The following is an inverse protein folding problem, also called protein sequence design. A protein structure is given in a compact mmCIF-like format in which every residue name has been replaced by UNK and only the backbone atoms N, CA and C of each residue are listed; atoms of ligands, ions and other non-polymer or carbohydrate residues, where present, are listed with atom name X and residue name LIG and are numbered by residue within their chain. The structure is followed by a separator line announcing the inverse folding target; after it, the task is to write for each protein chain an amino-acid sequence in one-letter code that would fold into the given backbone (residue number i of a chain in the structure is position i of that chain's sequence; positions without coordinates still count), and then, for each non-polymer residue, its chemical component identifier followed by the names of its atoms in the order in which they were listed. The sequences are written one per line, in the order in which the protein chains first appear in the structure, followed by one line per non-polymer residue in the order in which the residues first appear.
data_IF_787597335994
#
_entry.id   IF_787597335994
#
_cell.length_a   1.000
_cell.length_b   1.000
_cell.length_c   1.000
_cell.angle_alpha   90.00
_cell.angle_beta   90.00
_cell.angle_gamma   90.00
#
_symmetry.space_group_name_H-M   'P 1'
#
loop_
_entity.id
_entity.type
_entity.pdbx_description
1 polymer ?
#
# COMPACT_ATOMS: atom_id res chain seq x y z
N UNK A 1 -73.00 -25.13 3.60
CA UNK A 1 -71.70 -24.94 3.38
C UNK A 1 -71.11 -24.33 2.13
N UNK A 2 -71.66 -23.90 1.41
CA UNK A 2 -71.31 -22.30 0.49
C UNK A 2 -70.86 -21.18 1.20
N UNK A 3 -71.64 -20.79 2.16
CA UNK A 3 -70.86 -19.65 2.76
C UNK A 3 -70.25 -19.64 3.99
N UNK A 4 -69.67 -20.73 4.67
CA UNK A 4 -68.24 -21.12 5.06
C UNK A 4 -67.31 -21.42 4.94
N UNK A 5 -67.08 -21.64 3.75
CA UNK A 5 -66.19 -21.49 2.49
C UNK A 5 -65.63 -20.19 2.33
N UNK A 6 -66.87 -18.92 2.06
CA UNK A 6 -66.27 -17.67 1.97
C UNK A 6 -65.78 -17.16 3.01
N UNK A 7 -65.93 -17.47 4.07
CA UNK A 7 -65.29 -16.68 5.49
C UNK A 7 -63.58 -17.57 5.53
N UNK A 8 -63.57 -18.87 5.51
CA UNK A 8 -62.40 -19.02 5.62
C UNK A 8 -61.34 -19.01 4.34
N UNK A 9 -61.66 -18.94 3.03
CA UNK A 9 -60.97 -17.85 2.50
C UNK A 9 -60.63 -16.34 2.24
N UNK A 10 -61.65 -16.12 3.31
CA UNK A 10 -61.02 -14.30 3.48
C UNK A 10 -60.36 -14.63 5.02
N UNK A 11 -59.95 -15.67 5.40
CA UNK A 11 -59.29 -15.63 6.82
C UNK A 11 -58.15 -15.78 5.94
N UNK A 12 -57.62 -16.75 5.11
CA UNK A 12 -56.67 -17.37 4.87
C UNK A 12 -56.18 -15.85 4.01
N UNK A 13 -56.90 -15.06 3.46
CA UNK A 13 -56.29 -13.95 2.52
C UNK A 13 -55.77 -12.87 3.29
N UNK A 14 -56.50 -12.95 4.59
CA UNK A 14 -55.91 -11.67 5.87
C UNK A 14 -54.83 -11.87 6.30
N UNK A 15 -54.37 -13.73 6.41
CA UNK A 15 -53.54 -13.87 7.26
C UNK A 15 -52.32 -13.51 6.27
N UNK A 16 -52.33 -13.33 5.35
CA UNK A 16 -51.27 -13.66 3.94
C UNK A 16 -50.81 -12.07 3.91
N UNK A 17 -50.80 -10.84 4.40
CA UNK A 17 -50.81 -9.83 4.09
C UNK A 17 -49.87 -8.74 5.32
N UNK A 18 -49.40 -9.79 6.32
CA UNK A 18 -48.49 -9.36 7.66
C UNK A 18 -47.22 -10.23 7.66
N UNK A 19 -46.59 -11.10 6.42
CA UNK A 19 -45.86 -11.76 6.77
C UNK A 19 -44.20 -11.40 5.21
N UNK A 20 -44.50 -9.77 5.43
CA UNK A 20 -43.66 -9.13 5.07
C UNK A 20 -42.66 -7.71 5.45
N UNK A 21 -42.55 -7.88 6.61
CA UNK A 21 -41.96 -6.90 7.20
C UNK A 21 -40.38 -6.23 6.48
N UNK A 22 -39.88 -5.58 6.07
CA UNK A 22 -38.92 -5.51 5.59
C UNK A 22 -37.26 -5.32 6.24
N UNK A 23 -38.06 -5.23 7.75
CA UNK A 23 -36.89 -6.13 8.75
C UNK A 23 -36.24 -7.38 8.32
N UNK A 24 -37.42 -8.36 7.91
CA UNK A 24 -36.95 -9.73 7.73
C UNK A 24 -35.90 -10.16 6.51
N UNK A 25 -36.14 -9.13 5.83
CA UNK A 25 -35.16 -9.73 4.86
C UNK A 25 -33.71 -8.82 5.12
N UNK A 26 -33.55 -7.56 6.03
CA UNK A 26 -32.58 -7.68 6.21
C UNK A 26 -31.61 -8.65 7.02
N UNK A 27 -30.58 -9.60 6.30
CA UNK A 27 -30.00 -10.62 7.34
C UNK A 27 -28.70 -9.85 7.37
N UNK A 28 -28.43 -9.98 8.61
CA UNK A 28 -26.62 -9.51 8.58
C UNK A 28 -26.42 -11.00 8.81
N UNK A 29 -25.10 -11.09 8.02
CA UNK A 29 -24.72 -12.85 8.53
C UNK A 29 -24.09 -12.88 9.79
N UNK A 30 -24.59 -14.11 10.22
CA UNK A 30 -24.06 -14.71 11.48
C UNK A 30 -22.88 -15.03 11.99
N UNK A 31 -22.23 -15.22 11.22
CA UNK A 31 -20.42 -15.89 10.98
C UNK A 31 -19.52 -14.33 10.07
N UNK A 32 -20.37 -13.04 10.06
CA UNK A 32 -19.33 -11.93 9.52
C UNK A 32 -19.78 -11.21 9.86
N UNK A 33 -18.86 -10.38 10.21
CA UNK A 33 -19.49 -8.44 10.98
C UNK A 33 -19.96 -7.94 9.84
N UNK A 34 -20.47 -6.77 9.67
CA UNK A 34 -20.99 -6.23 8.57
C UNK A 34 -20.42 -4.91 8.52
N UNK A 35 -19.82 -4.48 7.40
CA UNK A 35 -18.93 -3.18 6.94
C UNK A 35 -19.29 -2.16 7.81
N UNK A 36 -20.78 -1.91 8.09
CA UNK A 36 -20.91 -0.90 9.21
C UNK A 36 -20.67 -0.87 10.37
N UNK A 37 -20.66 -2.29 11.13
CA UNK A 37 -20.26 -2.60 12.26
C UNK A 37 -19.08 -2.87 12.32
N UNK A 38 -18.13 -3.21 11.26
CA UNK A 38 -16.55 -3.20 11.22
C UNK A 38 -15.77 -2.18 10.86
N UNK A 39 -16.60 -0.77 10.59
CA UNK A 39 -15.95 0.46 10.36
C UNK A 39 -16.09 1.22 11.02
N UNK A 40 -17.25 1.05 11.89
CA UNK A 40 -18.40 2.09 12.65
C UNK A 40 -17.29 3.06 14.04
N UNK A 41 -16.32 2.29 14.38
CA UNK A 41 -15.33 2.89 15.50
C UNK A 41 -14.11 2.80 14.80
N UNK A 42 -13.34 3.47 15.50
CA UNK A 42 -12.02 4.18 15.64
C UNK A 42 -11.03 2.79 15.81
N UNK A 43 -11.75 2.03 16.78
CA UNK A 43 -10.66 0.54 17.34
C UNK A 43 -10.83 -0.51 16.45
N UNK A 44 -12.27 -0.98 15.81
CA UNK A 44 -12.76 -1.42 14.45
C UNK A 44 -11.85 -1.13 13.33
N UNK A 45 -11.97 0.28 12.74
CA UNK A 45 -11.25 0.22 11.28
C UNK A 45 -9.67 0.10 11.89
N UNK A 46 -9.18 0.63 12.80
CA UNK A 46 -7.79 0.14 13.03
C UNK A 46 -7.29 -1.23 12.42
N UNK A 47 -8.18 -2.66 13.09
CA UNK A 47 -8.49 -3.35 12.84
C UNK A 47 -8.12 -3.96 11.18
N UNK A 48 -9.20 -3.39 10.93
CA UNK A 48 -9.02 -3.19 9.43
C UNK A 48 -7.65 -2.27 8.61
N UNK A 49 -7.59 -1.39 8.82
CA UNK A 49 -6.31 -0.81 8.57
C UNK A 49 -5.44 -1.91 8.43
N UNK A 50 -5.42 -2.49 9.65
CA UNK A 50 -4.03 -3.72 10.14
C UNK A 50 -3.56 -4.73 8.86
N UNK A 51 -5.40 -4.75 8.73
CA UNK A 51 -5.01 -5.92 7.14
C UNK A 51 -4.72 -5.25 6.24
N UNK A 52 -5.10 -3.83 5.52
CA UNK A 52 -4.06 -3.12 4.85
C UNK A 52 -3.13 -3.39 4.57
N UNK A 53 -1.99 -3.04 6.10
CA UNK A 53 -0.74 -3.21 6.51
C UNK A 53 -0.57 -4.39 5.97
N UNK A 54 -1.06 -5.58 6.51
CA UNK A 54 -0.46 -6.86 6.31
C UNK A 54 -0.71 -7.52 4.59
N UNK A 55 -1.81 -6.58 3.70
CA UNK A 55 -1.81 -6.91 2.40
C UNK A 55 -0.52 -6.54 1.73
N UNK A 56 -0.18 -5.44 2.24
CA UNK A 56 0.96 -4.64 1.31
C UNK A 56 2.42 -5.22 1.23
N UNK A 57 2.71 -6.50 2.20
CA UNK A 57 3.51 -7.09 1.69
C UNK A 57 3.57 -8.63 2.07
N UNK A 58 1.88 -9.22 1.72
CA UNK A 58 1.59 -10.78 1.65
C UNK A 58 1.49 -10.84 0.14
N UNK A 59 2.05 -12.22 0.13
CA UNK A 59 1.93 -12.77 -1.50
C UNK A 59 0.26 -13.25 -1.82
N UNK A 60 0.47 -13.49 -2.86
CA UNK A 60 -0.96 -13.03 -3.95
C UNK A 60 -2.07 -12.58 -3.51
N UNK A 61 -1.94 -11.52 -2.81
CA UNK A 61 -2.89 -10.81 -2.72
C UNK A 61 -3.71 -9.86 -3.83
N UNK A 62 -3.24 -9.16 -4.58
CA UNK A 62 -2.98 -8.87 -5.61
C UNK A 62 -3.05 -9.33 -7.27
N UNK A 63 -2.09 -10.48 -7.18
CA UNK A 63 -2.10 -11.73 -8.30
C UNK A 63 -1.69 -12.96 -7.96
N UNK A 64 -2.69 -13.89 -7.19
CA UNK A 64 -2.39 -15.34 -6.91
C UNK A 64 -2.25 -16.20 -7.82
N UNK A 65 -2.01 -15.87 -9.22
CA UNK A 65 -1.27 -16.78 -10.11
C UNK A 65 0.05 -16.70 -10.10
N UNK A 66 0.73 -15.64 -9.76
CA UNK A 66 2.64 -15.73 -9.86
C UNK A 66 2.83 -14.83 -8.47
N UNK A 67 2.11 -15.66 -7.67
CA UNK A 67 3.01 -15.56 -5.80
C UNK A 67 4.56 -15.31 -5.81
N UNK A 68 5.41 -15.57 -6.42
CA UNK A 68 7.04 -15.81 -6.26
C UNK A 68 7.42 -14.96 -6.49
N UNK A 69 7.15 -13.55 -7.91
CA UNK A 69 6.84 -12.11 -7.87
C UNK A 69 6.38 -11.26 -7.68
N UNK A 70 4.78 -11.57 -6.75
CA UNK A 70 3.75 -10.84 -6.12
C UNK A 70 3.40 -10.88 -4.74
N UNK A 71 4.59 -10.74 -4.15
CA UNK A 71 3.97 -10.01 -2.55
C UNK A 71 4.06 -8.54 -1.86
N UNK A 72 3.85 -8.20 -2.90
CA UNK A 72 2.88 -6.34 -2.91
C UNK A 72 4.63 -5.52 -2.67
N UNK A 73 4.82 -4.09 -1.96
CA UNK A 73 5.13 -3.18 -1.70
C UNK A 73 6.73 -3.67 -2.41
N UNK A 74 7.08 -4.47 -1.51
CA UNK A 74 8.65 -5.38 -1.31
C UNK A 74 8.92 -6.06 -3.09
N UNK A 75 8.23 -6.74 -3.89
CA UNK A 75 8.24 -7.16 -5.09
C UNK A 75 8.15 -5.78 -6.03
N UNK A 76 7.33 -5.01 -5.78
CA UNK A 76 7.74 -3.37 -6.73
C UNK A 76 8.85 -2.84 -6.68
N UNK A 77 8.98 -2.55 -5.50
CA UNK A 77 10.63 -1.57 -5.25
C UNK A 77 11.68 -2.78 -5.46
N UNK A 78 11.44 -3.78 -5.73
CA UNK A 78 12.92 -4.69 -6.48
C UNK A 78 12.41 -4.73 -7.37
N UNK A 79 11.32 -4.68 -8.21
CA UNK A 79 11.40 -4.28 -10.01
C UNK A 79 11.69 -2.90 -10.17
N UNK A 80 11.43 -2.27 -9.82
CA UNK A 80 12.24 -0.70 -9.59
C UNK A 80 13.76 -0.84 -9.93
N UNK A 81 14.23 -1.20 -8.45
CA UNK A 81 15.81 -1.59 -8.52
C UNK A 81 16.39 -2.52 -9.48
N UNK A 82 15.99 -3.16 -10.02
CA UNK A 82 16.48 -4.11 -11.40
C UNK A 82 15.85 -3.34 -12.56
N UNK A 83 15.26 -2.51 -12.81
CA UNK A 83 15.10 -2.11 -13.76
C UNK A 83 16.22 -0.47 -13.89
N UNK A 84 16.50 -0.19 -12.66
CA UNK A 84 17.42 1.11 -12.24
C UNK A 84 19.25 0.11 -12.83
N UNK A 85 19.59 0.91 -13.07
CA UNK A 85 21.24 0.59 -13.74
C UNK A 85 22.04 0.39 -12.35
N UNK A 86 21.62 0.55 -11.01
CA UNK A 86 22.70 0.58 -10.07
C UNK A 86 23.03 -1.47 -9.46
N UNK A 87 21.28 -2.07 -9.64
CA UNK A 87 21.07 -2.88 -9.03
C UNK A 87 20.81 -4.15 -10.70
N UNK A 88 21.88 -4.87 -11.08
CA UNK A 88 21.69 -5.78 -11.93
C UNK A 88 21.64 -7.17 -11.80
N UNK A 89 21.65 -8.35 -12.74
CA UNK A 89 21.84 -9.37 -12.77
C UNK A 89 22.47 -9.76 -13.54
N UNK A 90 23.66 -10.88 -13.46
CA UNK A 90 24.36 -11.66 -14.34
C UNK A 90 24.24 -12.43 -15.18
N UNK A 91 22.73 -13.23 -14.96
CA UNK A 91 22.49 -14.13 -15.65
C UNK A 91 21.00 -14.42 -15.11
N UNK A 92 20.09 -15.22 -15.91
CA UNK A 92 18.83 -15.48 -15.96
C UNK A 92 18.39 -16.15 -14.44
N UNK A 93 19.21 -17.48 -14.04
CA UNK A 93 18.77 -18.03 -13.35
C UNK A 93 17.35 -18.56 -13.12
N UNK A 94 16.85 -18.62 -12.31
CA UNK A 94 15.73 -18.76 -11.47
C UNK A 94 14.92 -17.86 -12.84
N UNK A 95 14.65 -17.40 -13.30
CA UNK A 95 14.32 -16.36 -14.43
C UNK A 95 13.40 -15.20 -13.46
N UNK A 96 13.59 -15.47 -12.03
CA UNK A 96 12.19 -14.24 -11.12
C UNK A 96 12.81 -12.64 -11.10
N UNK A 97 12.30 -12.17 -11.75
CA UNK A 97 12.65 -10.68 -11.64
C UNK A 97 13.94 -10.37 -12.89
N UNK A 98 14.21 -11.60 -13.79
CA UNK A 98 15.20 -11.59 -14.76
C UNK A 98 14.69 -10.46 -16.18
N UNK A 99 13.20 -10.86 -16.14
CA UNK A 99 13.08 -10.03 -17.56
C UNK A 99 12.53 -8.89 -17.24
N UNK A 100 12.32 -8.06 -16.28
CA UNK A 100 12.38 -6.83 -15.47
C UNK A 100 14.01 -6.08 -15.76
N UNK A 101 15.07 -7.14 -15.15
CA UNK A 101 16.44 -6.19 -15.22
C UNK A 101 16.57 -6.04 -16.73
N UNK A 102 16.35 -7.20 -17.79
CA UNK A 102 17.00 -6.97 -19.04
C UNK A 102 15.88 -6.02 -20.52
N UNK A 103 14.86 -5.27 -19.23
CA UNK A 103 13.52 -5.10 -20.41
C UNK A 103 13.04 -5.62 -20.73
N UNK A 104 13.12 -7.08 -21.17
CA UNK A 104 12.37 -7.89 -21.75
C UNK A 104 10.53 -7.81 -21.53
N UNK A 105 9.84 -7.06 -21.33
CA UNK A 105 8.68 -6.66 -19.85
C UNK A 105 7.46 -6.63 -21.28
N UNK A 106 7.49 -7.72 -22.11
CA UNK A 106 6.04 -8.09 -23.33
C UNK A 106 4.86 -8.18 -21.91
N UNK A 107 5.03 -8.23 -21.15
CA UNK A 107 3.90 -8.39 -20.46
C UNK A 107 3.48 -6.97 -19.48
N UNK A 108 3.91 -5.72 -19.95
CA UNK A 108 3.88 -4.30 -19.24
C UNK A 108 3.56 -3.78 -20.62
N UNK A 109 3.16 -4.14 -21.76
CA UNK A 109 2.68 -3.61 -23.09
C UNK A 109 1.31 -3.82 -23.44
N UNK A 110 0.82 -4.88 -22.64
CA UNK A 110 -0.79 -5.47 -22.72
C UNK A 110 -0.91 -4.86 -21.61
N UNK A 111 -2.46 -4.49 -21.63
CA UNK A 111 -3.54 -4.90 -20.37
C UNK A 111 -3.92 -6.10 -19.56
N UNK A 112 -2.83 -7.15 -20.49
CA UNK A 112 -3.41 -8.56 -19.71
C UNK A 112 -2.43 -9.02 -19.42
N UNK A 113 -1.05 -7.78 -19.46
CA UNK A 113 0.06 -8.37 -18.39
C UNK A 113 0.36 -8.19 -17.01
N UNK A 114 0.48 -9.58 -16.55
CA UNK A 114 0.13 -9.78 -15.37
C UNK A 114 1.17 -8.61 -14.09
N UNK A 115 2.23 -8.13 -14.65
CA UNK A 115 2.96 -7.52 -13.96
C UNK A 115 2.59 -5.96 -13.95
N UNK A 116 2.06 -5.72 -14.99
CA UNK A 116 1.55 -3.87 -14.65
C UNK A 116 0.07 -4.23 -13.85
N UNK A 117 -0.72 -5.73 -14.11
CA UNK A 117 -2.00 -5.61 -13.70
C UNK A 117 -1.64 -6.08 -12.00
N UNK A 118 -0.64 -6.65 -11.53
CA UNK A 118 -0.24 -6.99 -10.10
C UNK A 118 -0.38 -5.69 -9.54
N UNK A 119 0.67 -4.91 -9.93
CA UNK A 119 1.11 -3.55 -8.91
C UNK A 119 0.15 -2.57 -8.97
N UNK A 120 -0.91 -2.61 -10.43
CA UNK A 120 -2.30 -1.49 -10.74
C UNK A 120 -3.19 -2.46 -9.96
N UNK A 121 -3.17 -3.53 -9.71
CA UNK A 121 -5.00 -4.38 -8.73
C UNK A 121 -4.42 -3.83 -7.12
N UNK A 122 -2.62 -4.48 -6.89
CA UNK A 122 -2.23 -3.75 -5.52
C UNK A 122 -2.60 -2.81 -5.10
N UNK A 123 -2.31 -1.72 -5.59
CA UNK A 123 -2.56 -0.10 -4.91
C UNK A 123 -4.15 0.15 -5.00
N UNK A 124 -4.69 0.11 -6.04
CA UNK A 124 -6.39 0.41 -6.05
C UNK A 124 -6.67 -0.81 -4.80
N UNK A 125 -6.60 -2.25 -4.60
CA UNK A 125 -7.27 -2.79 -3.37
C UNK A 125 -6.72 -1.81 -2.40
N UNK A 126 -5.65 -1.41 -2.15
CA UNK A 126 -5.18 -0.45 -0.74
C UNK A 126 -6.17 0.56 -0.86
N UNK A 127 -6.08 1.45 -1.99
CA UNK A 127 -6.72 2.68 -2.25
C UNK A 127 -8.31 2.47 -1.78
N UNK A 128 -9.21 1.15 -2.09
CA UNK A 128 -10.47 1.27 -2.03
C UNK A 128 -10.86 0.49 -0.71
N UNK A 129 -9.76 -0.54 -0.23
CA UNK A 129 -10.24 -0.58 1.85
C UNK A 129 -10.05 0.50 1.89
N UNK A 130 -9.12 1.59 2.30
CA UNK A 130 -8.87 2.68 2.79
C UNK A 130 -10.08 3.74 2.22
N UNK A 131 -11.19 4.14 1.52
CA UNK A 131 -11.74 4.98 0.85
C UNK A 131 -12.97 3.60 1.81
N UNK A 132 -13.31 2.82 2.12
CA UNK A 132 -14.61 2.46 2.78
C UNK A 132 -14.42 2.74 4.75
N UNK A 133 -13.11 2.94 4.88
CA UNK A 133 -12.53 4.05 6.04
C UNK A 133 -12.41 4.78 6.43
N UNK A 134 -12.23 5.97 5.54
CA UNK A 134 -12.67 7.52 5.19
C UNK A 134 -13.79 7.86 4.78
N UNK A 135 -15.10 7.16 4.37
CA UNK A 135 -16.25 7.15 4.21
C UNK A 135 -16.87 7.35 5.44
N UNK A 136 -16.32 6.48 7.08
CA UNK A 136 -16.91 7.01 8.30
C UNK A 136 -16.33 7.96 8.70
N UNK A 137 -15.49 8.77 8.52
CA UNK A 137 -14.89 9.99 9.09
C UNK A 137 -15.81 10.45 9.78
N UNK A 138 -16.95 11.28 9.65
CA UNK A 138 -17.65 11.84 10.16
C UNK A 138 -18.67 10.97 10.71
N UNK A 139 -19.00 9.69 10.97
CA UNK A 139 -19.78 8.75 12.05
C UNK A 139 -19.06 8.08 13.02
N UNK A 140 -17.57 7.58 12.60
CA UNK A 140 -16.80 6.88 13.16
C UNK A 140 -17.32 7.21 14.60
N UNK A 141 -17.22 6.70 15.70
CA UNK A 141 -17.32 6.53 17.50
C UNK A 141 -15.58 5.98 17.99
N UNK A 142 -15.70 6.99 18.85
CA UNK A 142 -14.04 7.17 18.99
C UNK A 142 -13.68 8.48 19.94
N UNK A 143 -12.76 8.22 20.53
CA UNK A 143 -11.91 9.60 21.13
C UNK A 143 -11.57 10.34 20.07
N UNK A 144 -11.63 11.57 19.60
CA UNK A 144 -10.35 12.23 18.73
C UNK A 144 -9.37 11.83 18.32
N UNK A 145 -8.64 11.48 19.17
CA UNK A 145 -7.22 11.05 19.22
C UNK A 145 -7.39 9.42 18.69
N UNK A 146 -8.11 8.73 18.78
CA UNK A 146 -8.14 7.57 18.15
C UNK A 146 -8.80 7.78 17.01
N UNK A 147 -9.82 8.77 16.16
CA UNK A 147 -10.28 8.70 15.27
C UNK A 147 -8.81 9.31 14.28
N UNK A 148 -8.41 10.12 14.74
CA UNK A 148 -7.08 10.94 14.38
C UNK A 148 -6.12 10.05 13.66
N UNK A 149 -5.85 8.94 14.71
CA UNK A 149 -4.83 8.44 14.63
C UNK A 149 -4.97 7.14 13.66
N UNK A 150 -6.74 6.71 13.30
CA UNK A 150 -7.04 5.99 12.33
C UNK A 150 -6.94 6.01 10.71
N UNK A 151 -8.14 7.46 10.75
CA UNK A 151 -8.03 8.37 9.55
C UNK A 151 -6.95 8.70 9.03
N UNK A 152 -6.01 9.55 9.71
CA UNK A 152 -4.32 10.26 9.33
C UNK A 152 -3.55 9.09 8.66
N UNK A 153 -3.89 7.42 9.16
CA UNK A 153 -3.00 6.49 8.06
C UNK A 153 -3.50 6.00 6.95
N UNK A 154 -5.18 6.18 7.05
CA UNK A 154 -6.07 6.05 5.97
C UNK A 154 -5.35 6.93 4.78
N UNK A 155 -5.65 8.15 4.86
CA UNK A 155 -5.52 9.11 4.00
C UNK A 155 -3.68 9.24 4.00
N UNK A 156 -2.56 8.65 4.91
CA UNK A 156 -1.12 8.76 3.88
C UNK A 156 -1.06 7.49 3.15
N UNK A 157 -1.87 6.29 3.21
CA UNK A 157 -2.10 5.46 2.70
C UNK A 157 -2.47 4.88 1.65
N UNK A 158 -3.50 6.35 1.13
CA UNK A 158 -3.95 6.56 -0.13
C UNK A 158 -3.82 7.65 -0.79
N UNK A 159 -2.53 8.57 -0.19
CA UNK A 159 -1.77 9.00 -0.79
C UNK A 159 -0.59 8.75 -1.15
N UNK A 160 0.54 7.44 -0.57
CA UNK A 160 1.15 6.76 -0.59
C UNK A 160 0.83 5.72 -2.35
N UNK A 161 -0.22 5.32 -2.14
CA UNK A 161 -1.03 4.25 -3.25
C UNK A 161 -0.92 4.98 -4.36
N UNK A 162 -1.34 6.20 -4.63
CA UNK A 162 -1.87 7.36 -6.12
C UNK A 162 -0.39 8.01 -6.09
N UNK A 163 0.38 8.29 -5.60
CA UNK A 163 1.52 8.65 -5.51
C UNK A 163 2.83 7.39 -6.52
N UNK A 164 2.83 6.39 -5.98
CA UNK A 164 3.12 5.03 -6.15
C UNK A 164 2.35 5.11 -7.84
N UNK A 165 1.13 4.53 -7.86
CA UNK A 165 0.53 4.47 -9.23
C UNK A 165 0.71 5.95 -10.07
N UNK A 166 1.10 6.63 -10.04
CA UNK A 166 1.43 8.08 -10.66
C UNK A 166 2.74 8.04 -11.12
N UNK A 167 3.74 7.73 -10.44
CA UNK A 167 4.79 7.15 -11.20
C UNK A 167 5.34 6.16 -11.66
N UNK A 168 4.24 4.94 -11.87
CA UNK A 168 4.44 3.76 -12.32
C UNK A 168 3.62 3.69 -13.75
N UNK A 169 2.85 4.38 -14.00
CA UNK A 169 1.45 4.63 -15.13
C UNK A 169 1.54 6.03 -15.59
N UNK A 170 1.78 7.18 -15.60
CA UNK A 170 2.02 8.32 -16.12
C UNK A 170 3.49 8.77 -16.23
N UNK A 171 3.58 9.88 -16.91
CA UNK A 171 4.88 10.85 -17.08
C UNK A 171 5.05 11.50 -15.90
N UNK A 172 6.37 11.70 -15.43
CA UNK A 172 6.91 12.82 -14.50
C UNK A 172 6.15 13.86 -14.58
N UNK A 173 5.91 14.13 -13.17
CA UNK A 173 4.82 15.82 -13.47
C UNK A 173 5.45 16.41 -13.67
N UNK A 174 6.22 17.58 -14.13
CA UNK A 174 7.04 18.52 -14.53
C UNK A 174 6.53 18.42 -15.65
N UNK A 175 6.38 19.44 -16.74
CA UNK A 175 5.43 19.28 -17.82
C UNK A 175 4.34 18.56 -18.37
N UNK A 176 4.22 18.00 -17.42
CA UNK A 176 2.98 16.84 -17.97
C UNK A 176 1.88 16.98 -17.44
N UNK A 177 1.88 18.32 -16.63
CA UNK A 177 0.06 18.23 -15.37
C UNK A 177 -1.11 18.01 -16.25
N UNK A 178 -1.40 18.55 -16.99
CA UNK A 178 -2.21 18.06 -18.38
C UNK A 178 -2.31 16.30 -18.66
N UNK A 179 -1.37 15.49 -18.49
CA UNK A 179 -1.63 14.58 -19.45
C UNK A 179 -2.57 13.58 -18.21
N UNK A 180 -3.22 12.29 -19.16
CA UNK A 180 -3.27 11.67 -17.90
C UNK A 180 -2.85 10.67 -17.38
N UNK A 181 -3.13 10.49 -16.15
CA UNK A 181 -2.73 9.58 -15.18
C UNK A 181 -2.92 8.32 -14.56
N UNK A 182 -4.09 8.28 -13.65
CA UNK A 182 -4.49 7.38 -13.60
C UNK A 182 -6.32 7.66 -13.15
N UNK A 183 -7.11 6.80 -12.96
CA UNK A 183 -8.19 6.98 -12.44
C UNK A 183 -8.37 7.58 -10.85
N UNK A 184 -8.95 8.14 -10.65
CA UNK A 184 -9.39 9.10 -9.35
C UNK A 184 -10.66 8.08 -8.50
N UNK A 185 -10.40 7.80 -7.54
CA UNK A 185 -11.36 7.11 -6.74
C UNK A 185 -10.85 7.47 -5.46
N UNK A 186 -11.60 8.59 -4.99
CA UNK A 186 -11.70 8.95 -3.05
C UNK A 186 -13.02 8.42 -2.57
N UNK A 187 -13.80 7.21 -2.86
CA UNK A 187 -14.91 6.77 -2.40
C UNK A 187 -15.43 5.56 -2.33
N UNK A 188 -15.57 4.95 -1.61
CA UNK A 188 -15.80 3.48 -1.38
C UNK A 188 -16.31 2.97 -2.93
N UNK A 189 -16.21 1.90 -3.32
CA UNK A 189 -16.57 1.38 -4.90
C UNK A 189 -17.17 0.23 -4.30
N UNK A 190 -18.22 -0.28 -5.29
CA UNK A 190 -18.95 -1.66 -5.75
C UNK A 190 -19.25 -2.03 -7.23
N UNK A 191 -19.81 -3.00 -6.93
CA UNK A 191 -19.99 -3.98 -8.55
C UNK A 191 -20.88 -2.71 -9.45
N UNK A 192 -21.86 -2.36 -8.38
CA UNK A 192 -22.67 -1.07 -9.50
C UNK A 192 -21.65 0.47 -10.04
N UNK A 193 -20.48 0.55 -9.36
CA UNK A 193 -19.71 1.84 -8.86
C UNK A 193 -19.26 1.76 -10.78
N UNK A 194 -19.72 2.83 -11.57
CA UNK A 194 -19.29 2.92 -13.29
C UNK A 194 -17.70 3.38 -13.23
N UNK A 195 -17.28 2.52 -14.18
CA UNK A 195 -15.58 3.32 -14.34
C UNK A 195 -15.19 4.42 -14.41
N UNK A 196 -14.27 5.20 -13.80
CA UNK A 196 -13.67 6.19 -14.35
C UNK A 196 -12.94 6.46 -15.31
N UNK A 197 -12.88 7.44 -16.20
CA UNK A 197 -11.28 8.03 -17.27
C UNK A 197 -10.28 8.17 -16.27
N UNK A 198 -8.83 8.47 -16.40
CA UNK A 198 -7.96 8.58 -16.25
C UNK A 198 -7.92 9.89 -15.60
N UNK A 199 -7.47 10.36 -14.78
CA UNK A 199 -7.51 12.12 -14.34
C UNK A 199 -6.23 12.77 -14.51
N UNK A 200 -5.84 13.47 -14.70
CA UNK A 200 -5.13 14.21 -15.18
C UNK A 200 -3.57 14.10 -13.99
N UNK A 201 -2.17 14.57 -14.16
CA UNK A 201 -1.63 13.83 -13.77
C UNK A 201 -1.38 15.23 -12.32
N UNK A 202 -2.21 16.25 -12.70
CA UNK A 202 -2.02 17.26 -11.58
C UNK A 202 -3.54 17.02 -10.84
N UNK A 203 -4.52 16.56 -11.13
CA UNK A 203 -5.65 16.40 -10.45
C UNK A 203 -4.78 15.45 -9.04
N UNK A 204 -4.20 14.35 -9.74
CA UNK A 204 -4.23 13.57 -8.72
C UNK A 204 -2.91 13.67 -8.17
N UNK A 205 -1.92 14.26 -8.27
CA UNK A 205 -1.03 14.81 -7.40
C UNK A 205 -1.51 16.11 -6.08
N UNK A 206 -2.63 16.71 -6.71
CA UNK A 206 -3.45 17.45 -6.03
C UNK A 206 -4.15 16.36 -4.42
N UNK A 207 -4.79 15.16 -5.65
CA UNK A 207 -5.55 14.58 -4.09
C UNK A 207 -4.20 13.98 -2.97
N UNK A 208 -3.18 13.35 -3.53
CA UNK A 208 -2.21 13.25 -2.79
C UNK A 208 -1.54 14.54 -2.02
N UNK A 209 -1.48 15.47 -2.13
CA UNK A 209 -0.86 16.43 -1.47
C UNK A 209 -1.93 17.23 -0.55
N UNK A 210 -3.17 16.83 -0.48
CA UNK A 210 -4.18 17.25 -0.04
C UNK A 210 -4.28 16.01 0.98
N UNK A 211 -4.75 14.72 0.88
CA UNK A 211 -4.26 13.51 1.55
C UNK A 211 -3.56 13.50 2.49
N UNK A 212 -2.11 13.76 2.35
CA UNK A 212 -0.62 13.88 2.84
C UNK A 212 -1.04 15.03 4.37
N UNK A 213 -1.52 16.09 3.78
CA UNK A 213 -1.73 17.48 4.63
C UNK A 213 -2.97 17.07 5.85
N UNK A 214 -4.04 16.40 5.74
CA UNK A 214 -5.38 15.92 6.58
C UNK A 214 -4.53 14.79 7.08
N UNK A 215 -3.48 13.55 6.65
CA UNK A 215 -2.71 12.91 7.79
C UNK A 215 -1.67 13.52 8.42
N UNK A 216 -0.92 14.60 8.38
CA UNK A 216 -0.24 15.04 8.74
C UNK A 216 -0.83 15.55 10.11
N UNK A 217 -1.66 16.37 9.92
CA UNK A 217 -2.39 16.83 10.74
C UNK A 217 -3.15 16.23 11.82
N UNK A 218 -3.65 15.24 11.47
CA UNK A 218 -4.55 14.03 12.03
C UNK A 218 -3.26 13.37 12.68
N UNK A 219 -2.48 12.77 12.30
CA UNK A 219 -1.51 12.63 13.11
C UNK A 219 -0.77 13.25 14.22
N UNK A 220 -0.27 14.32 13.70
CA UNK A 220 -0.02 15.34 15.03
C UNK A 220 -0.60 15.25 16.09
N UNK A 221 -2.28 15.08 16.03
CA UNK A 221 -3.15 15.14 17.78
C UNK A 221 -3.50 13.46 17.38
N UNK A 222 -2.77 12.82 17.26
CA UNK A 222 -3.43 11.25 17.46
C UNK A 222 -2.39 10.70 18.80
N UNK A 223 -1.51 11.12 19.15
CA UNK A 223 -0.50 10.85 20.25
C UNK A 223 -0.05 9.97 19.74
N UNK A 224 0.98 9.27 20.39
CA UNK A 224 2.08 8.23 20.79
C UNK A 224 1.63 7.16 19.23
N UNK A 225 2.43 6.59 18.18
CA UNK A 225 2.50 5.61 17.57
C UNK A 225 2.16 4.18 18.06
N UNK A 226 1.46 3.62 17.96
CA UNK A 226 1.35 1.96 18.78
C UNK A 226 2.36 1.00 17.67
N UNK A 227 2.66 1.06 16.90
CA UNK A 227 3.76 0.17 16.10
C UNK A 227 4.61 0.60 15.11
N UNK A 228 5.58 0.25 15.35
CA UNK A 228 6.42 0.86 13.90
C UNK A 228 5.85 0.67 12.46
N UNK A 229 5.16 -0.20 11.96
CA UNK A 229 4.54 -0.75 10.90
C UNK A 229 3.57 0.76 10.52
N UNK A 230 2.80 1.23 11.36
CA UNK A 230 1.72 2.28 11.45
C UNK A 230 2.51 3.49 11.03
N UNK A 231 2.06 4.27 9.76
CA UNK A 231 2.54 5.81 9.72
C UNK A 231 2.11 6.40 11.18
N UNK A 232 3.18 7.49 11.25
CA UNK A 232 2.94 8.29 12.07
C UNK A 232 3.11 9.64 11.25
N UNK A 233 2.94 11.17 12.03
CA UNK A 233 3.52 12.47 11.28
C UNK A 233 4.54 12.26 10.63
N UNK A 234 5.51 11.84 11.36
CA UNK A 234 6.99 11.42 10.38
C UNK A 234 6.98 10.91 9.46
N UNK A 235 6.55 9.79 9.63
CA UNK A 235 6.24 9.21 7.98
C UNK A 235 5.69 9.48 6.73
N UNK A 236 4.44 10.71 7.63
CA UNK A 236 3.61 11.00 6.22
C UNK A 236 4.32 11.95 5.72
N UNK A 237 5.48 13.10 6.50
CA UNK A 237 5.76 13.83 6.17
C UNK A 237 7.33 13.61 5.17
N UNK A 238 7.59 12.72 5.34
CA UNK A 238 8.77 12.17 4.60
C UNK A 238 7.89 11.42 3.13
N UNK A 239 7.12 10.99 3.45
CA UNK A 239 6.36 10.54 1.62
C UNK A 239 5.96 11.99 1.24
N UNK A 240 5.26 12.84 1.79
CA UNK A 240 5.05 14.22 1.24
C UNK A 240 6.62 14.95 0.64
N UNK A 241 7.43 14.74 1.32
CA UNK A 241 8.91 15.26 0.81
C UNK A 241 9.43 14.39 -0.47
N UNK A 242 8.99 13.15 -0.35
CA UNK A 242 9.20 12.60 -1.82
C UNK A 242 8.15 12.96 -2.99
N UNK A 243 6.86 13.47 -2.60
CA UNK A 243 6.13 13.30 -3.43
C UNK A 243 6.71 14.81 -4.38
N UNK A 244 7.05 15.87 -3.38
CA UNK A 244 7.64 17.32 -3.69
C UNK A 244 8.47 17.36 -4.91
N UNK A 245 9.55 16.49 -4.09
CA UNK A 245 10.79 16.72 -5.10
C UNK A 245 10.02 15.81 -6.61
N UNK A 246 9.38 15.20 -6.47
CA UNK A 246 8.81 14.72 -7.85
C UNK A 246 8.37 15.60 -8.60
N UNK A 247 7.48 16.56 -7.94
CA UNK A 247 6.75 18.09 -8.46
C UNK A 247 7.65 19.17 -8.56
N UNK A 248 9.07 18.80 -8.14
CA UNK A 248 10.13 19.78 -8.25
C UNK A 248 9.80 21.08 -7.27
N UNK A 249 8.70 21.08 -6.29
CA UNK A 249 8.66 22.11 -5.01
C UNK A 249 9.75 22.03 -4.17
N UNK A 250 10.85 22.35 -4.33
CA UNK A 250 12.00 22.74 -3.40
C UNK A 250 12.19 22.87 -2.37
N UNK A 251 11.23 23.53 -1.98
CA UNK A 251 10.88 24.23 -0.70
C UNK A 251 9.52 23.32 0.12
N UNK A 252 8.91 22.78 -0.23
CA UNK A 252 8.01 21.91 0.28
C UNK A 252 8.79 20.62 0.90
N UNK A 253 9.43 20.30 -0.23
CA UNK A 253 10.51 19.05 -0.28
C UNK A 253 11.27 19.42 1.25
N UNK A 254 11.96 20.38 0.96
CA UNK A 254 13.09 20.62 2.27
C UNK A 254 12.66 21.01 3.51
N UNK A 255 11.29 21.64 3.62
CA UNK A 255 10.38 21.78 4.69
C UNK A 255 10.09 20.47 5.43
N UNK A 256 9.04 19.36 4.40
CA UNK A 256 8.48 18.11 4.87
C UNK A 256 9.47 16.87 5.42
N UNK A 257 10.84 17.10 4.74
CA UNK A 257 12.09 16.47 4.99
C UNK A 257 12.63 16.65 6.37
N UNK A 258 12.71 18.23 7.01
CA UNK A 258 13.08 18.44 8.17
C UNK A 258 12.16 18.14 8.97
N UNK A 259 10.66 18.29 8.86
CA UNK A 259 9.34 17.95 9.89
C UNK A 259 9.78 16.27 9.88
N UNK A 260 9.93 15.87 8.94
CA UNK A 260 10.42 13.98 8.85
C UNK A 260 11.48 13.85 9.84
N UNK A 261 12.41 14.63 9.71
CA UNK A 261 13.17 14.16 10.47
C UNK A 261 13.16 14.40 12.21
N UNK A 262 12.36 15.59 12.18
CA UNK A 262 12.68 16.76 13.62
C UNK A 262 11.51 15.44 14.60
N UNK A 263 10.59 14.70 13.73
CA UNK A 263 9.30 14.07 14.37
C UNK A 263 9.54 13.14 14.34
N UNK A 264 10.39 12.00 13.96
CA UNK A 264 11.24 10.42 13.79
C UNK A 264 11.53 9.81 15.05
N UNK A 265 12.38 10.79 15.90
CA UNK A 265 12.95 9.94 17.03
C UNK A 265 14.16 9.37 16.75
N UNK A 266 14.26 9.35 15.16
CA UNK A 266 15.44 8.79 14.31
C UNK A 266 16.88 9.24 14.58
N UNK A 267 17.45 8.65 14.40
CA UNK A 267 19.35 9.17 14.02
C UNK A 267 19.64 8.53 13.30
N UNK A 268 20.27 9.67 12.21
CA UNK A 268 21.44 8.47 10.83
C UNK A 268 22.59 7.44 11.33
N UNK A 269 22.50 6.38 10.99
CA UNK A 269 23.04 4.95 11.26
C UNK A 269 24.73 5.32 11.02
N UNK A 270 25.20 5.25 11.83
CA UNK A 270 26.97 5.50 11.95
C UNK A 270 27.72 3.87 12.35
N UNK A 271 29.01 4.23 11.52
CA UNK A 271 30.03 2.78 11.79
C UNK A 271 29.31 1.28 12.03
N UNK A 272 29.10 0.41 12.62
CA UNK A 272 28.45 -0.50 12.63
C UNK A 272 27.13 -0.48 12.14
N UNK A 273 26.34 0.13 12.98
CA UNK A 273 25.08 0.56 12.06
C UNK A 273 24.75 0.65 10.93
N UNK A 274 25.60 1.11 10.16
CA UNK A 274 25.30 1.16 8.45
C UNK A 274 25.88 -0.02 7.88
N UNK A 275 26.49 -0.96 8.39
CA UNK A 275 27.22 -2.19 7.92
C UNK A 275 26.56 -3.30 8.41
N UNK A 276 25.65 -3.49 9.71
CA UNK A 276 25.10 -4.94 9.92
C UNK A 276 23.85 -4.84 9.39
N UNK A 277 23.43 -4.17 8.43
CA UNK A 277 22.13 -4.58 7.79
C UNK A 277 21.41 -3.78 8.14
N UNK A 278 20.24 -4.18 6.75
CA UNK A 278 18.83 -3.54 7.75
C UNK A 278 17.64 -4.39 7.87
N UNK A 279 18.08 -5.44 9.01
CA UNK A 279 17.21 -6.41 9.58
C UNK A 279 16.42 -6.59 10.63
N UNK A 280 16.60 -5.39 11.30
CA UNK A 280 15.79 -4.72 12.57
C UNK A 280 15.14 -3.83 12.22
N UNK A 281 14.05 -3.82 12.37
CA UNK A 281 12.67 -2.58 12.30
C UNK A 281 12.81 -1.50 13.61
N UNK A 282 13.73 -2.19 14.83
CA UNK A 282 13.71 -1.25 16.16
C UNK A 282 15.04 -0.26 16.05
N UNK A 283 16.03 -0.69 14.90
CA UNK A 283 17.61 -0.10 14.63
C UNK A 283 16.85 1.78 14.62
N UNK A 284 17.68 2.17 15.04
CA UNK A 284 17.49 3.99 15.88
C UNK A 284 17.48 4.46 13.97
N UNK A 285 17.67 4.41 12.71
CA UNK A 285 17.48 4.89 11.88
C UNK A 285 16.25 4.51 11.17
N UNK A 286 15.71 3.41 11.47
CA UNK A 286 14.05 2.45 10.68
C UNK A 286 13.00 3.44 10.90
N UNK A 287 12.39 4.55 10.30
CA UNK A 287 11.30 5.52 10.34
C UNK A 287 10.10 4.64 10.65
N UNK A 288 9.89 3.91 9.45
CA UNK A 288 8.38 3.01 9.23
C UNK A 288 9.00 1.19 8.58
N UNK A 289 8.74 0.85 9.28
CA UNK A 289 9.09 -1.00 9.06
C UNK A 289 7.76 -1.85 8.92
N UNK A 290 7.74 -3.09 7.90
CA UNK A 290 6.78 -3.83 8.32
C UNK A 290 7.56 -5.04 9.27
N UNK A 291 7.18 -5.77 10.50
CA UNK A 291 7.44 -6.72 11.25
C UNK A 291 6.74 -8.03 10.64
N UNK A 292 7.96 -8.82 9.80
CA UNK A 292 7.62 -10.01 9.64
C UNK A 292 8.23 -11.33 10.18
N UNK A 293 7.10 -11.88 10.79
CA UNK A 293 7.68 -12.95 11.60
C UNK A 293 7.50 -14.19 11.32
N UNK A 294 8.27 -15.24 11.76
CA UNK A 294 8.24 -15.94 10.91
C UNK A 294 7.32 -17.39 10.31
N UNK A 295 5.77 -17.24 10.71
CA UNK A 295 5.02 -17.99 9.98
C UNK A 295 3.98 -16.71 9.32
N UNK A 296 4.54 -15.66 9.53
CA UNK A 296 4.15 -14.60 7.75
C UNK A 296 5.20 -14.65 6.80
N UNK A 297 6.63 -15.64 7.20
CA UNK A 297 7.62 -15.31 6.19
C UNK A 297 7.20 -16.66 4.76
N UNK A 298 7.16 -16.27 4.00
CA UNK A 298 7.41 -17.28 2.62
C UNK A 298 8.54 -17.74 2.26
N UNK A 299 8.68 -18.80 2.10
CA UNK A 299 10.22 -19.82 1.54
C UNK A 299 10.44 -19.36 0.53
N UNK A 300 9.38 -19.21 -0.52
CA UNK A 300 9.68 -19.04 -2.12
C UNK A 300 9.10 -17.42 -2.11
N UNK A 301 8.20 -16.51 -1.49
CA UNK A 301 7.56 -15.52 -2.06
C UNK A 301 7.88 -14.35 -0.70
N UNK A 302 8.91 -13.51 -0.76
CA UNK A 302 9.28 -12.86 -0.21
C UNK A 302 10.56 -12.23 -0.54
N UNK A 303 11.01 -10.68 -0.08
CA UNK A 303 12.16 -9.71 -0.50
C UNK A 303 13.36 -10.71 -0.45
N UNK A 304 13.90 -11.67 1.03
CA UNK A 304 14.64 -12.08 1.31
C UNK A 304 14.94 -13.54 0.41
N UNK A 305 14.26 -14.33 0.45
CA UNK A 305 14.26 -15.36 -0.76
C UNK A 305 14.77 -15.23 -1.84
N UNK A 306 14.82 -13.71 -2.50
CA UNK A 306 15.36 -13.17 -4.08
C UNK A 306 16.31 -12.63 -3.61
N UNK A 307 16.85 -11.83 -2.68
CA UNK A 307 17.91 -10.82 -2.35
C UNK A 307 19.26 -11.88 -1.69
N UNK A 308 19.08 -12.97 -0.51
CA UNK A 308 19.76 -13.10 -0.16
C UNK A 308 20.72 -14.72 -1.39
N UNK A 309 21.72 -13.24 -1.42
CA UNK A 309 22.23 -14.97 -2.11
C UNK A 309 23.06 -16.15 -1.76
N UNK A 310 22.97 -15.87 -0.80
CA UNK A 310 23.74 -17.52 0.05
C UNK A 310 23.01 -18.25 0.51
N UNK A 311 21.79 -17.64 1.41
CA UNK A 311 20.79 -18.84 2.07
C UNK A 311 19.64 -18.83 1.59
N UNK A 312 19.00 -17.64 0.18
CA UNK A 312 17.72 -17.43 -0.58
C UNK A 312 17.99 -18.53 -1.37
N UNK A 313 16.58 -19.24 -1.62
CA UNK A 313 16.40 -20.09 -2.55
C UNK A 313 16.57 -19.36 -4.33
N UNK A 314 15.89 -18.62 -4.06
CA UNK A 314 16.34 -17.55 -5.71
C UNK A 314 17.15 -16.79 -5.61
N UNK A 315 17.48 -16.29 -4.49
CA UNK A 315 18.63 -15.62 -4.38
C UNK A 315 20.23 -15.36 -5.09
N UNK A 316 20.46 -16.78 -4.81
CA UNK A 316 21.90 -17.80 -4.51
C UNK A 316 21.67 -18.34 -6.13
N UNK A 317 20.50 -18.33 -6.99
CA UNK A 317 20.04 -19.44 -8.47
C UNK A 317 20.31 -17.45 -9.17
N UNK A 318 19.60 -16.98 -8.77
CA UNK A 318 19.37 -15.67 -9.65
C UNK A 318 19.89 -14.34 -8.97
N UNK A 319 21.27 -14.14 -8.83
CA UNK A 319 21.67 -12.89 -7.99
C UNK A 319 21.53 -11.62 -8.19
N UNK A 320 21.27 -10.45 -7.90
CA UNK A 320 20.85 -9.45 -7.91
C UNK A 320 22.30 -8.65 -7.37
N UNK A 321 22.62 -8.12 -7.91
CA UNK A 321 24.13 -7.29 -7.71
C UNK A 321 24.51 -5.44 -7.84
N UNK A 322 25.63 -5.14 -6.92
CA UNK A 322 25.66 -3.94 -7.70
C UNK A 322 26.57 -3.58 -8.48
N UNK A 323 26.01 -2.87 -9.71
CA UNK A 323 26.76 -2.68 -10.99
C UNK A 323 28.42 -2.10 -11.18
N UNK A 324 28.97 -2.73 -11.18
CA UNK A 324 30.25 -2.83 -11.24
C UNK A 324 31.14 -0.97 -11.58
N UNK A 325 30.27 -0.36 -12.21
CA UNK A 325 30.61 0.77 -12.76
C UNK A 325 29.84 1.98 -11.65
N UNK A 326 28.61 1.00 -10.80
CA UNK A 326 28.60 2.23 -9.54
C UNK A 326 29.79 1.69 -8.44
N UNK A 327 29.72 0.27 -8.41
CA UNK A 327 31.20 0.18 -7.64
C UNK A 327 32.12 0.65 -7.57
N UNK A 328 32.99 0.95 -8.57
CA UNK A 328 33.92 1.62 -8.99
C UNK A 328 33.92 2.66 -8.79
N UNK A 329 32.55 3.63 -8.48
CA UNK A 329 32.64 5.16 -7.96
C UNK A 329 32.87 5.41 -6.64
N UNK A 330 32.53 4.21 -6.10
CA UNK A 330 32.90 4.64 -4.40
C UNK A 330 34.23 4.77 -3.76
N UNK A 331 34.57 5.70 -3.10
CA UNK A 331 35.36 6.22 -2.83
C UNK A 331 36.27 4.68 -1.79
N UNK A 332 37.58 4.88 -1.68
CA UNK A 332 38.15 3.67 -0.82
C UNK A 332 37.54 3.74 0.20
N UNK A 333 37.62 4.71 0.96
CA UNK A 333 37.22 4.45 2.52
C UNK A 333 35.69 4.56 2.62
N UNK A 334 34.83 4.72 1.46
CA UNK A 334 33.59 4.59 1.62
C UNK A 334 32.75 2.98 2.26
N UNK A 335 32.31 3.61 3.45
CA UNK A 335 31.91 1.90 4.89
C UNK A 335 31.08 1.15 3.66
N UNK A 336 30.28 1.90 2.60
CA UNK A 336 29.20 1.20 1.73
C UNK A 336 29.46 -0.02 0.79
N UNK A 337 30.99 0.02 0.80
CA UNK A 337 31.67 -1.08 0.02
C UNK A 337 31.50 -2.07 0.54
N UNK A 338 31.48 -2.25 1.82
CA UNK A 338 31.60 -3.00 3.05
C UNK A 338 30.13 -3.92 2.95
N UNK A 339 29.08 -3.25 2.11
CA UNK A 339 27.94 -3.93 1.80
C UNK A 339 27.98 -5.24 0.65
N UNK A 340 28.78 -5.05 -0.05
CA UNK A 340 29.10 -5.88 -1.41
C UNK A 340 30.42 -6.60 -0.98
N UNK A 341 30.02 -8.14 -1.67
CA UNK A 341 30.99 -9.18 -1.38
C UNK A 341 31.62 -9.13 -3.29
N UNK A 342 32.62 -8.71 -3.42
CA UNK A 342 33.24 -8.60 -5.11
C UNK A 342 33.32 -9.98 -5.58
#
# INVERSE_FOLDING_TARGET
MKKIFKYIFAGMAAMSVVACSEDALETSPSSSVSGNELLGTATNALVSLNGVYRAMYTAGVSNSSNTHQCFGITAYNLVADVMGEDCIMNGQGSGWFWYDCVYNVKSRYTSTGWRSYDMWNGYYTWISNVNYILAEEETMSGSETEKNYVLGQAYAVRAYSYFMLAQMFSRTYKGHESEPCVPLYTEPTDIATEGKGRATIEEVYQQITSDLDKAITMLGNSGKRKHISHINEAVASGIKARVALVMEDWQTALDAANAAISKSGCSVGTGTAVTGGMNDATANNVMWAAEIIADQSGMYAGFFTHMDADQGKYGASARKQINKLLYAKLGTNDVRKKWWNP
#
